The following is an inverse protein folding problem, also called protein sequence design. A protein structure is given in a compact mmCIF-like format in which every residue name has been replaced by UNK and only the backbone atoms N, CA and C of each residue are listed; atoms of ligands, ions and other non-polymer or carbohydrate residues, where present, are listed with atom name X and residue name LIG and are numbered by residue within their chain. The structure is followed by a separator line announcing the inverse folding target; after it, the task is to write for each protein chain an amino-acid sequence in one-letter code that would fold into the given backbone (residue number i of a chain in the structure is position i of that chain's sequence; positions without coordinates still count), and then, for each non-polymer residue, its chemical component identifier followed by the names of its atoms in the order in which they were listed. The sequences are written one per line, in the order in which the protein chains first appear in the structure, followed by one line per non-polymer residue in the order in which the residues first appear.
data_IF_537701733264
#
_entry.id   IF_537701733264
#
_cell.length_a   1.000
_cell.length_b   1.000
_cell.length_c   1.000
_cell.angle_alpha   90.00
_cell.angle_beta   90.00
_cell.angle_gamma   90.00
#
_symmetry.space_group_name_H-M   'P 1'
#
loop_
_entity.id
_entity.type
_entity.pdbx_description
1 polymer ?
#
# COMPACT_ATOMS: atom_id res chain seq x y z
N UNK A 1 3.62 19.55 -39.93
CA UNK A 1 3.75 20.59 -39.10
C UNK A 1 2.82 20.60 -37.90
N UNK A 2 1.32 20.21 -38.25
CA UNK A 2 0.15 19.74 -37.43
C UNK A 2 1.27 18.90 -36.00
N UNK A 3 1.70 17.69 -36.26
CA UNK A 3 2.05 16.62 -35.38
C UNK A 3 3.14 17.33 -34.44
N UNK A 4 4.01 18.68 -34.63
CA UNK A 4 4.70 19.38 -33.88
C UNK A 4 4.38 20.38 -32.99
N UNK A 5 3.24 20.82 -33.58
CA UNK A 5 2.52 22.20 -32.55
C UNK A 5 1.55 21.05 -31.59
N UNK A 6 0.96 20.08 -32.01
CA UNK A 6 0.11 18.87 -30.84
C UNK A 6 0.95 18.62 -30.05
N UNK A 7 2.53 18.10 -30.06
CA UNK A 7 3.31 17.49 -28.84
C UNK A 7 3.60 18.90 -28.18
N UNK A 8 3.76 19.81 -28.76
CA UNK A 8 4.14 21.28 -27.73
C UNK A 8 3.39 21.50 -27.04
N UNK A 9 1.92 21.26 -27.16
CA UNK A 9 0.62 22.01 -26.44
C UNK A 9 0.13 20.91 -25.20
N UNK A 10 0.67 19.47 -25.69
CA UNK A 10 0.63 18.34 -24.91
C UNK A 10 1.68 18.72 -23.94
N UNK A 11 3.19 19.17 -23.80
CA UNK A 11 4.22 19.26 -23.15
C UNK A 11 3.73 20.89 -21.89
N UNK A 12 3.17 21.44 -22.60
CA UNK A 12 3.01 22.94 -21.74
C UNK A 12 1.70 22.66 -21.00
N UNK A 13 1.04 21.98 -20.98
CA UNK A 13 -0.36 21.45 -20.39
C UNK A 13 0.16 20.44 -19.46
N UNK A 14 1.10 19.27 -19.51
CA UNK A 14 2.03 18.86 -18.62
C UNK A 14 2.67 19.21 -17.52
N UNK A 15 3.60 20.37 -17.91
CA UNK A 15 4.23 21.29 -17.19
C UNK A 15 3.32 22.47 -16.21
N UNK A 16 2.06 22.73 -16.87
CA UNK A 16 0.91 23.49 -15.77
C UNK A 16 0.48 22.57 -14.47
N UNK A 17 0.76 21.06 -14.58
CA UNK A 17 -0.06 20.24 -13.63
C UNK A 17 0.86 20.13 -12.93
N UNK A 18 2.04 19.87 -13.15
CA UNK A 18 3.71 19.76 -12.39
C UNK A 18 3.30 20.97 -11.06
N UNK A 19 3.25 22.21 -11.80
CA UNK A 19 3.58 23.12 -10.91
C UNK A 19 2.40 23.59 -10.60
N UNK A 20 1.08 23.31 -10.53
CA UNK A 20 -0.06 23.35 -10.05
C UNK A 20 -0.12 22.37 -8.54
N UNK A 21 0.39 21.15 -8.27
CA UNK A 21 1.08 20.29 -7.18
C UNK A 21 1.90 20.72 -6.73
N UNK A 22 3.33 21.39 -7.25
CA UNK A 22 4.29 22.23 -6.62
C UNK A 22 3.55 23.41 -5.44
N UNK A 23 2.49 23.87 -5.31
CA UNK A 23 2.00 24.92 -4.92
C UNK A 23 1.24 24.72 -3.96
N UNK A 24 0.61 23.81 -3.70
CA UNK A 24 -0.71 23.42 -2.81
C UNK A 24 0.36 23.12 -1.09
N UNK A 25 1.72 23.65 -0.89
CA UNK A 25 1.94 24.06 -0.07
C UNK A 25 1.99 24.66 0.92
N UNK A 26 2.10 25.24 1.87
CA UNK A 26 1.92 26.54 3.00
C UNK A 26 0.82 27.50 2.89
N UNK A 27 0.20 27.10 3.88
CA UNK A 27 -0.72 28.34 4.29
C UNK A 27 -0.49 27.99 5.74
N UNK A 28 -0.01 28.55 6.84
CA UNK A 28 0.99 28.85 7.94
C UNK A 28 -0.55 29.90 7.78
N UNK A 29 -1.58 29.72 9.55
CA UNK A 29 -0.95 30.93 10.83
C UNK A 29 -2.65 31.04 11.79
N UNK A 30 -1.84 31.02 12.87
CA UNK A 30 -2.27 31.32 14.14
C UNK A 30 -4.07 31.76 14.48
N UNK A 31 -4.05 30.43 16.06
CA UNK A 31 -4.60 30.99 17.13
C UNK A 31 -4.06 30.80 18.10
N UNK A 32 -3.46 31.82 18.89
CA UNK A 32 -3.76 32.79 20.58
C UNK A 32 -3.78 31.74 21.67
N UNK A 33 -2.82 31.43 21.89
CA UNK A 33 -2.42 32.03 23.83
C UNK A 33 -3.75 32.59 24.50
N UNK A 34 -4.03 32.36 25.22
CA UNK A 34 -5.10 32.60 26.79
C UNK A 34 -3.96 32.21 27.81
N UNK A 35 -3.63 33.11 28.64
CA UNK A 35 -3.23 33.09 29.91
C UNK A 35 -4.21 33.23 30.50
N UNK A 36 -4.46 32.05 31.52
CA UNK A 36 -5.34 31.81 32.88
C UNK A 36 -5.14 31.57 33.92
N UNK A 37 -4.56 33.02 34.92
CA UNK A 37 -4.05 32.78 36.02
C UNK A 37 -5.47 32.59 36.99
N UNK A 38 -5.24 31.30 37.67
CA UNK A 38 -6.31 31.63 39.07
C UNK A 38 -5.54 30.79 39.45
N UNK A 39 -5.18 31.47 41.42
CA UNK A 39 -4.41 30.92 42.39
C UNK A 39 -5.39 30.30 43.12
N UNK A 40 -5.93 29.07 43.56
CA UNK A 40 -6.32 28.14 44.64
C UNK A 40 -5.80 28.01 45.70
N UNK A 41 -5.48 28.34 46.66
CA UNK A 41 -4.80 27.87 47.90
C UNK A 41 -5.80 26.95 48.76
N UNK A 42 -6.08 25.55 49.25
CA UNK A 42 -6.47 25.54 50.41
C UNK A 42 -6.20 23.80 50.20
N UNK A 43 -5.90 23.79 51.27
CA UNK A 43 -5.11 23.03 53.02
C UNK A 43 -5.54 21.24 52.04
N UNK A 44 -4.87 20.68 53.01
CA UNK A 44 -4.89 19.20 52.75
C UNK A 44 -5.76 18.46 53.16
N UNK A 45 -6.22 17.19 52.90
CA UNK A 45 -6.87 16.05 53.52
C UNK A 45 -5.93 15.07 53.47
N UNK A 46 -5.80 14.03 54.30
CA UNK A 46 -5.31 12.85 54.94
C UNK A 46 -5.24 11.74 53.79
N UNK A 47 -4.42 10.99 53.46
CA UNK A 47 -4.44 9.51 52.32
C UNK A 47 -5.29 8.74 53.28
N UNK A 48 -6.10 8.05 52.55
CA UNK A 48 -7.47 6.91 52.61
C UNK A 48 -6.86 6.08 51.69
N UNK A 49 -6.08 4.88 52.31
CA UNK A 49 -6.10 3.93 51.35
C UNK A 49 -7.45 3.34 50.93
N UNK A 50 -7.54 2.93 49.99
CA UNK A 50 -8.11 2.21 48.59
C UNK A 50 -8.06 0.66 48.38
N UNK A 51 -7.55 0.07 48.94
CA UNK A 51 -7.47 -1.50 47.96
C UNK A 51 -8.77 -1.95 47.47
N UNK A 52 -8.22 -1.47 46.08
CA UNK A 52 -9.01 -1.60 45.19
C UNK A 52 -8.65 -2.74 44.52
N UNK A 53 -8.96 -4.09 44.33
CA UNK A 53 -8.72 -5.29 44.19
C UNK A 53 -8.28 -4.87 42.43
N UNK A 54 -6.83 -5.21 42.05
CA UNK A 54 -6.31 -4.73 41.08
C UNK A 54 -7.08 -6.25 39.94
N UNK A 55 -8.56 -6.26 39.35
CA UNK A 55 -8.54 -7.00 37.98
C UNK A 55 -7.15 -6.71 37.32
N UNK A 56 -7.09 -7.93 37.12
CA UNK A 56 -5.73 -8.19 36.06
C UNK A 56 -6.22 -7.63 34.68
N UNK A 57 -5.41 -6.33 34.52
CA UNK A 57 -5.80 -5.60 33.16
C UNK A 57 -5.51 -6.50 32.58
N UNK A 58 -6.63 -6.54 31.58
CA UNK A 58 -5.84 -7.11 29.90
C UNK A 58 -6.02 -6.33 29.48
N UNK A 59 -4.13 -6.67 29.41
CA UNK A 59 -3.65 -5.65 28.42
C UNK A 59 -3.65 -6.05 27.07
N UNK A 60 -4.75 -5.02 26.29
CA UNK A 60 -4.81 -4.59 25.04
C UNK A 60 -3.92 -4.54 24.02
N UNK A 61 -2.25 -4.41 24.46
CA UNK A 61 -1.56 -4.22 23.88
C UNK A 61 -0.44 -5.13 23.81
N UNK A 62 0.32 -5.45 23.14
CA UNK A 62 1.58 -6.14 23.08
C UNK A 62 2.72 -5.85 22.52
N UNK A 63 3.42 -4.94 23.46
CA UNK A 63 4.85 -4.33 22.77
C UNK A 63 5.84 -5.81 22.54
N UNK A 64 6.64 -5.51 20.95
CA UNK A 64 7.63 -6.28 20.57
C UNK A 64 8.88 -5.61 20.14
N UNK A 65 9.97 -5.42 20.92
CA UNK A 65 11.23 -5.07 20.67
C UNK A 65 11.83 -6.16 20.15
N UNK A 66 12.45 -5.63 19.13
CA UNK A 66 13.44 -6.45 18.12
C UNK A 66 13.42 -8.07 18.45
N UNK A 67 12.03 -8.18 18.27
CA UNK A 67 11.59 -9.47 18.52
C UNK A 67 11.48 -10.16 17.23
N UNK A 68 12.35 -12.07 17.36
CA UNK A 68 12.27 -13.02 16.70
C UNK A 68 11.57 -14.06 16.90
N UNK A 69 10.41 -14.69 16.21
CA UNK A 69 10.03 -16.21 16.88
C UNK A 69 10.90 -17.24 16.71
N UNK A 70 10.85 -18.16 17.42
CA UNK A 70 11.73 -19.28 17.76
C UNK A 70 10.89 -20.73 17.45
N UNK A 71 9.48 -20.13 17.29
CA UNK A 71 8.23 -21.17 17.07
C UNK A 71 7.42 -20.74 16.32
N UNK A 72 6.41 -21.82 15.54
CA UNK A 72 5.11 -21.30 15.28
C UNK A 72 4.54 -20.41 15.89
N UNK A 73 3.74 -19.23 15.40
CA UNK A 73 3.20 -18.24 16.60
C UNK A 73 2.22 -18.19 15.86
N UNK A 74 0.44 -17.89 16.79
CA UNK A 74 -0.49 -17.43 16.17
C UNK A 74 -0.78 -16.15 17.15
N UNK A 75 -0.60 -15.51 16.69
CA UNK A 75 -1.38 -13.69 17.50
C UNK A 75 -2.89 -14.10 18.22
N UNK A 76 -3.25 -13.56 18.98
CA UNK A 76 -4.72 -13.09 19.67
C UNK A 76 -5.18 -12.28 18.45
N UNK A 77 -6.09 -12.98 18.19
CA UNK A 77 -7.20 -11.57 17.80
C UNK A 77 -7.69 -10.80 18.39
N UNK A 78 -7.98 -9.33 17.89
CA UNK A 78 -8.64 -8.44 18.78
C UNK A 78 -8.03 -7.53 19.62
N UNK A 79 -6.25 -7.56 19.50
CA UNK A 79 -5.27 -7.50 20.28
C UNK A 79 -4.70 -5.95 19.16
N UNK A 80 -4.16 -5.31 19.91
CA UNK A 80 -2.92 -4.40 19.34
C UNK A 80 -1.40 -4.49 19.81
N UNK A 81 -0.78 -4.76 18.52
CA UNK A 81 0.61 -5.55 18.73
C UNK A 81 1.53 -3.92 18.41
N UNK A 82 2.58 -3.65 19.06
CA UNK A 82 3.29 -2.49 18.69
C UNK A 82 4.85 -3.04 19.01
N UNK A 83 5.13 -2.84 17.22
CA UNK A 83 6.20 -3.63 16.85
C UNK A 83 7.52 -2.69 16.42
N UNK A 84 8.55 -2.23 17.44
CA UNK A 84 9.86 -1.65 17.86
C UNK A 84 10.61 -2.30 16.96
N UNK A 85 11.86 -1.56 15.99
CA UNK A 85 12.41 -2.33 15.51
C UNK A 85 12.07 -3.45 14.38
N UNK A 86 12.84 -4.29 14.86
CA UNK A 86 12.31 -5.85 13.45
C UNK A 86 11.37 -6.76 14.27
N UNK A 87 10.87 -7.15 13.66
CA UNK A 87 9.90 -8.21 13.92
C UNK A 87 10.48 -9.53 12.75
N UNK A 88 10.77 -10.54 13.08
CA UNK A 88 11.65 -11.39 12.24
C UNK A 88 10.46 -12.78 12.31
N UNK A 89 10.57 -13.25 11.17
CA UNK A 89 9.70 -14.40 10.79
C UNK A 89 11.09 -15.51 10.18
N UNK A 90 11.54 -16.16 10.99
CA UNK A 90 12.53 -17.05 10.11
C UNK A 90 11.80 -18.21 8.69
N UNK A 91 12.86 -18.93 8.55
CA UNK A 91 12.99 -20.01 7.59
C UNK A 91 12.14 -21.30 8.31
N UNK A 92 11.28 -21.79 8.03
CA UNK A 92 10.20 -22.81 8.64
C UNK A 92 9.80 -22.42 9.97
N UNK A 93 9.49 -20.80 9.93
CA UNK A 93 9.05 -20.98 11.32
C UNK A 93 7.44 -19.93 10.16
N UNK A 94 6.22 -20.40 11.18
CA UNK A 94 4.75 -19.43 10.42
C UNK A 94 4.34 -18.60 11.46
N UNK A 95 4.03 -17.19 11.14
CA UNK A 95 3.13 -16.07 11.77
C UNK A 95 1.95 -16.65 11.46
N UNK A 96 1.42 -16.61 11.98
CA UNK A 96 -0.30 -16.13 11.71
C UNK A 96 -0.98 -15.12 12.34
N UNK A 97 -1.21 -14.01 11.75
CA UNK A 97 -1.71 -12.81 12.24
C UNK A 97 -3.23 -12.84 12.18
N UNK A 98 -4.34 -13.19 12.84
CA UNK A 98 -5.64 -13.50 12.22
C UNK A 98 -6.13 -11.79 12.19
N UNK A 99 -7.83 -12.07 11.75
CA UNK A 99 -8.53 -10.95 11.45
C UNK A 99 -8.91 -10.10 13.10
N UNK A 100 -9.27 -8.87 12.34
CA UNK A 100 -9.56 -8.19 14.12
C UNK A 100 -7.95 -7.94 14.82
N UNK A 101 -6.90 -8.07 14.64
CA UNK A 101 -5.40 -8.03 14.87
C UNK A 101 -5.28 -6.06 14.33
N UNK A 102 -4.35 -5.61 15.12
CA UNK A 102 -3.92 -4.04 14.88
C UNK A 102 -2.47 -4.12 15.36
N UNK A 103 -1.65 -4.08 14.07
CA UNK A 103 -0.16 -3.79 14.32
C UNK A 103 0.19 -2.28 13.99
N UNK A 104 0.69 -1.59 15.26
CA UNK A 104 1.31 -1.06 14.59
C UNK A 104 2.82 -0.68 15.03
N UNK A 105 3.03 0.12 13.66
CA UNK A 105 4.81 0.11 13.76
C UNK A 105 5.59 1.41 14.56
N UNK A 106 6.67 1.70 15.23
CA UNK A 106 7.72 2.61 15.17
C UNK A 106 8.27 2.92 14.59
N UNK A 107 9.05 4.16 14.21
CA UNK A 107 9.95 4.65 13.66
C UNK A 107 10.76 3.68 13.17
N UNK A 108 11.26 3.14 11.61
CA UNK A 108 11.88 2.56 10.82
C UNK A 108 11.48 1.21 11.53
N UNK A 109 10.51 0.65 12.00
CA UNK A 109 10.16 -0.53 12.28
C UNK A 109 9.83 -1.59 10.69
N UNK A 110 10.07 -2.60 10.93
CA UNK A 110 9.29 -3.84 9.89
C UNK A 110 9.15 -5.43 10.41
N UNK A 111 8.91 -6.20 9.42
CA UNK A 111 8.35 -7.07 9.61
C UNK A 111 9.16 -7.95 8.48
N UNK A 112 10.29 -8.63 8.89
CA UNK A 112 11.45 -9.55 7.91
C UNK A 112 11.16 -10.88 7.83
N UNK A 113 10.42 -11.13 6.38
CA UNK A 113 9.95 -12.85 6.45
C UNK A 113 10.97 -13.16 5.54
N UNK A 114 11.67 -14.62 6.34
CA UNK A 114 12.28 -15.58 5.66
C UNK A 114 11.69 -16.63 6.16
N UNK A 115 10.17 -17.17 6.81
CA UNK A 115 9.62 -18.44 6.96
C UNK A 115 8.20 -17.79 5.92
N UNK A 116 7.08 -18.47 6.82
CA UNK A 116 5.99 -18.04 6.17
C UNK A 116 4.88 -17.17 6.90
N UNK A 117 4.27 -15.83 6.35
CA UNK A 117 3.55 -15.05 7.26
C UNK A 117 2.11 -14.85 6.20
N UNK A 118 0.94 -15.45 7.17
CA UNK A 118 -0.09 -15.76 6.55
C UNK A 118 -1.16 -14.07 7.84
N UNK A 119 -2.00 -13.44 7.08
CA UNK A 119 -2.41 -12.26 7.58
C UNK A 119 -3.65 -12.06 6.86
N UNK A 120 -4.49 -12.09 8.28
CA UNK A 120 -6.09 -12.09 7.92
C UNK A 120 -6.80 -13.22 7.45
N UNK A 121 -8.05 -12.70 6.68
CA UNK A 121 -8.54 -14.29 6.41
C UNK A 121 -8.43 -15.16 5.47
N UNK A 122 -8.25 -16.70 6.15
CA UNK A 122 -7.66 -17.55 4.73
C UNK A 122 -8.19 -17.60 3.98
N UNK A 123 -7.12 -18.00 2.88
CA UNK A 123 -8.02 -18.29 1.26
C UNK A 123 -9.06 -19.10 1.18
N UNK A 124 -8.65 -19.95 1.78
CA UNK A 124 -10.47 -20.79 1.60
C UNK A 124 -11.73 -20.70 2.41
N UNK A 125 -11.80 -19.77 3.12
CA UNK A 125 -12.91 -18.78 3.68
C UNK A 125 -13.44 -17.98 2.44
N UNK A 126 -14.74 -18.24 2.50
CA UNK A 126 -15.69 -17.43 2.03
C UNK A 126 -15.39 -15.95 1.59
N UNK A 127 -15.42 -15.15 2.82
CA UNK A 127 -15.67 -14.09 2.90
C UNK A 127 -14.28 -13.38 3.88
N UNK A 128 -14.11 -12.28 3.84
CA UNK A 128 -13.91 -11.41 4.88
C UNK A 128 -14.78 -10.69 5.49
N UNK A 129 -14.92 -10.70 6.94
CA UNK A 129 -15.74 -10.65 7.61
C UNK A 129 -14.94 -9.40 8.75
N UNK A 130 -13.80 -9.48 9.03
CA UNK A 130 -12.86 -8.23 9.86
C UNK A 130 -11.87 -8.47 8.92
N UNK A 131 -11.07 -7.00 9.70
CA UNK A 131 -9.73 -6.55 8.68
C UNK A 131 -8.84 -6.91 10.39
N UNK A 132 -7.61 -6.62 9.49
CA UNK A 132 -5.96 -6.77 9.88
C UNK A 132 -5.69 -5.72 9.88
N UNK A 133 -5.33 -4.23 10.48
CA UNK A 133 -4.76 -2.83 10.26
C UNK A 133 -3.59 -3.16 10.76
N UNK A 134 -2.51 -2.95 9.61
CA UNK A 134 -1.16 -2.14 9.71
C UNK A 134 -1.01 -0.52 9.24
N UNK A 135 -0.26 -0.26 10.54
CA UNK A 135 -0.53 1.51 10.41
C UNK A 135 1.19 1.85 11.63
N UNK A 136 1.46 3.33 11.48
CA UNK A 136 2.04 3.96 12.15
C UNK A 136 1.63 4.12 13.51
N UNK A 137 2.54 3.84 14.88
CA UNK A 137 2.82 4.23 15.86
C UNK A 137 2.20 5.58 16.46
N UNK A 138 2.62 6.72 15.62
CA UNK A 138 2.72 7.73 15.63
C UNK A 138 1.37 8.09 15.93
N UNK A 139 1.39 9.38 16.64
CA UNK A 139 0.08 10.23 16.63
C UNK A 139 -0.99 11.12 15.42
N UNK A 140 0.36 11.56 14.61
CA UNK A 140 -0.12 11.93 13.31
C UNK A 140 0.88 10.87 12.46
N UNK A 141 0.24 10.08 11.95
CA UNK A 141 0.86 9.61 10.51
C UNK A 141 1.29 10.10 9.66
N UNK A 142 2.51 9.72 9.00
CA UNK A 142 2.32 9.99 7.03
C UNK A 142 3.11 8.86 6.81
N UNK A 143 3.34 8.70 5.56
CA UNK A 143 3.93 8.07 4.49
C UNK A 143 5.61 7.87 5.03
N UNK A 144 6.13 6.89 4.70
CA UNK A 144 7.49 6.51 5.34
C UNK A 144 7.46 6.37 7.13
N UNK A 145 6.57 6.61 7.72
CA UNK A 145 6.94 6.52 9.40
C UNK A 145 7.22 4.88 9.86
N UNK A 146 7.29 3.77 8.51
CA UNK A 146 7.93 2.57 9.23
C UNK A 146 8.37 2.21 8.08
N UNK A 147 9.28 1.17 7.79
CA UNK A 147 10.09 0.50 6.61
C UNK A 147 9.16 -0.24 5.30
N UNK A 148 8.09 -1.32 6.33
CA UNK A 148 7.25 -2.04 5.39
C UNK A 148 7.75 -3.70 6.32
N UNK A 149 7.00 -4.65 5.46
CA UNK A 149 7.00 -5.79 5.24
C UNK A 149 7.91 -6.84 4.16
N UNK A 150 8.83 -6.99 4.41
CA UNK A 150 10.03 -7.31 3.79
C UNK A 150 10.11 -9.02 3.55
N UNK A 151 9.83 -9.65 2.52
CA UNK A 151 10.00 -11.15 2.27
C UNK A 151 11.06 -11.18 1.48
N UNK A 152 11.99 -11.90 2.25
CA UNK A 152 13.47 -11.88 1.67
C UNK A 152 13.79 -13.66 1.22
N UNK A 153 13.61 -13.63 0.17
CA UNK A 153 14.00 -15.31 -0.67
C UNK A 153 13.45 -16.42 0.13
N UNK A 154 12.34 -16.25 0.32
CA UNK A 154 11.18 -17.71 0.57
C UNK A 154 10.94 -17.99 -0.84
N UNK A 155 11.18 -19.33 -1.06
CA UNK A 155 10.71 -19.69 -1.61
C UNK A 155 9.41 -21.21 -1.31
N UNK A 156 8.38 -19.75 -0.25
CA UNK A 156 7.02 -19.88 0.20
C UNK A 156 6.05 -19.82 -0.82
N UNK A 157 4.89 -20.26 -1.24
CA UNK A 157 4.03 -20.23 -2.14
C UNK A 157 2.41 -20.59 -0.53
N UNK A 158 2.77 -20.17 0.53
CA UNK A 158 2.13 -20.16 1.58
C UNK A 158 1.39 -19.17 2.56
N UNK A 159 2.44 -18.42 1.87
CA UNK A 159 2.30 -16.79 2.62
C UNK A 159 1.00 -15.89 1.65
N UNK A 160 -0.06 -15.66 2.74
CA UNK A 160 -1.12 -14.20 2.31
C UNK A 160 -1.14 -13.65 2.84
N UNK A 161 -1.43 -12.28 2.42
CA UNK A 161 -1.70 -11.49 3.26
C UNK A 161 -3.52 -11.06 2.24
N UNK A 162 -4.71 -11.23 3.75
CA UNK A 162 -6.10 -11.00 2.76
C UNK A 162 -6.65 -9.95 3.98
N UNK A 163 -7.22 -9.52 3.81
CA UNK A 163 -8.80 -8.84 4.14
C UNK A 163 -7.84 -7.78 5.39
N UNK A 164 -6.92 -6.90 4.63
CA UNK A 164 -5.89 -6.20 5.44
C UNK A 164 -5.58 -5.10 4.72
N UNK A 165 -5.60 -3.57 5.81
CA UNK A 165 -5.42 -2.59 5.66
C UNK A 165 -4.19 -1.89 5.86
N UNK A 166 -3.32 -1.52 5.13
CA UNK A 166 -1.82 -1.41 5.31
C UNK A 166 -1.20 0.06 4.66
N UNK A 167 -0.85 1.01 5.73
CA UNK A 167 -0.52 2.77 5.95
C UNK A 167 0.39 3.13 6.60
N UNK A 168 1.25 3.94 5.64
CA UNK A 168 2.03 4.77 6.19
C UNK A 168 3.24 4.40 6.25
N UNK A 169 3.65 3.46 5.34
CA UNK A 169 4.53 2.59 5.18
C UNK A 169 5.62 3.45 4.16
N UNK A 170 6.81 3.12 4.23
CA UNK A 170 7.74 3.44 2.98
C UNK A 170 7.61 2.93 1.74
N UNK A 171 7.48 1.22 2.17
CA UNK A 171 7.31 0.36 1.22
C UNK A 171 6.52 -1.01 2.23
N UNK A 172 4.86 -0.64 1.61
CA UNK A 172 4.07 -1.61 2.42
C UNK A 172 4.63 -2.95 2.37
N UNK A 173 4.58 -3.25 1.25
CA UNK A 173 4.86 -4.88 0.90
C UNK A 173 6.33 -4.86 -0.10
N UNK A 174 7.62 -5.02 0.48
CA UNK A 174 8.74 -5.55 -0.50
C UNK A 174 8.75 -6.76 -0.69
N UNK A 175 8.44 -7.62 -1.86
CA UNK A 175 8.26 -8.73 -2.60
C UNK A 175 9.45 -9.52 -2.89
N UNK A 176 10.55 -10.05 -2.40
CA UNK A 176 11.64 -10.53 -3.06
C UNK A 176 11.31 -11.89 -3.38
N UNK A 177 11.34 -12.25 -4.58
CA UNK A 177 11.75 -13.83 -4.97
C UNK A 177 10.60 -14.97 -4.45
N UNK A 178 9.99 -14.26 -3.19
CA UNK A 178 9.15 -15.03 -3.13
C UNK A 178 7.33 -14.83 -4.00
N UNK A 179 6.43 -15.70 -3.67
CA UNK A 179 5.46 -15.62 -4.76
C UNK A 179 3.87 -15.55 -3.96
N UNK A 180 3.37 -14.92 -2.73
CA UNK A 180 2.57 -14.33 -1.92
C UNK A 180 1.21 -13.60 -2.41
N UNK A 181 -0.11 -14.54 -2.36
CA UNK A 181 -1.08 -14.19 -2.39
C UNK A 181 -1.71 -12.90 -1.78
N UNK A 182 -1.72 -11.35 -2.47
CA UNK A 182 -2.39 -10.17 -1.72
C UNK A 182 -3.73 -10.04 -2.26
N UNK A 183 -4.68 -10.35 -1.34
CA UNK A 183 -5.87 -10.39 -1.95
C UNK A 183 -6.99 -9.20 -1.04
N UNK A 184 -7.60 -8.65 -1.48
CA UNK A 184 -9.12 -8.22 -0.72
C UNK A 184 -8.48 -7.27 0.32
N UNK A 185 -7.09 -6.54 -0.07
CA UNK A 185 -6.65 -5.80 0.39
C UNK A 185 -6.76 -3.60 0.37
N UNK A 186 -6.62 -2.85 1.34
CA UNK A 186 -6.57 -1.57 0.61
C UNK A 186 -5.21 -1.36 1.64
N UNK A 187 -4.29 -1.22 0.64
CA UNK A 187 -2.72 -0.44 0.73
C UNK A 187 -2.90 0.99 0.42
N UNK A 188 -2.83 1.75 1.32
CA UNK A 188 -3.37 3.65 1.10
C UNK A 188 -1.85 4.52 2.10
N UNK A 189 -1.80 5.50 1.55
CA UNK A 189 -0.98 6.52 2.25
C UNK A 189 0.38 6.00 2.47
N UNK A 190 1.02 5.06 1.37
CA UNK A 190 2.34 4.55 1.13
C UNK A 190 2.91 5.40 0.49
N UNK A 191 4.36 5.72 0.78
CA UNK A 191 5.00 5.97 -0.38
C UNK A 191 5.30 5.08 -1.89
N UNK A 192 5.43 3.51 -1.73
CA UNK A 192 5.19 2.02 -2.43
C UNK A 192 4.38 1.17 -1.96
N UNK A 193 3.21 1.12 -2.31
CA UNK A 193 2.13 -0.11 -1.92
C UNK A 193 3.36 -1.76 -2.12
N UNK A 194 3.15 -1.60 -2.97
CA UNK A 194 3.63 -2.63 -3.48
C UNK A 194 4.70 -2.67 -4.41
N UNK A 195 6.44 -3.55 -4.08
CA UNK A 195 7.11 -3.56 -4.63
C UNK A 195 7.30 -4.78 -4.41
N UNK A 196 7.36 -5.17 -6.23
CA UNK A 196 8.09 -6.98 -6.58
C UNK A 196 9.30 -6.92 -7.03
N UNK A 197 9.99 -7.58 -6.89
CA UNK A 197 11.53 -8.11 -7.07
C UNK A 197 11.64 -9.43 -7.83
N UNK A 198 11.49 -9.67 -8.71
CA UNK A 198 11.85 -11.38 -8.81
C UNK A 198 10.33 -12.39 -8.33
N UNK A 199 9.43 -11.77 -8.28
CA UNK A 199 8.05 -12.32 -7.54
C UNK A 199 6.91 -12.68 -8.81
N UNK A 200 6.38 -13.98 -8.79
CA UNK A 200 5.19 -14.41 -9.41
C UNK A 200 4.04 -14.36 -8.66
N UNK A 201 3.94 -13.28 -7.79
CA UNK A 201 2.52 -13.14 -6.55
C UNK A 201 1.32 -12.50 -7.81
N UNK A 202 0.39 -13.09 -6.56
CA UNK A 202 -0.80 -12.96 -7.30
C UNK A 202 -1.24 -11.64 -6.91
N UNK A 203 -1.68 -10.47 -7.28
CA UNK A 203 -1.70 -9.54 -6.26
C UNK A 203 -3.34 -8.95 -7.15
N UNK A 204 -4.55 -9.10 -6.03
CA UNK A 204 -6.33 -9.22 -6.74
C UNK A 204 -7.20 -8.80 -5.72
N UNK A 205 -8.31 -8.28 -6.38
CA UNK A 205 -9.36 -7.64 -5.88
C UNK A 205 -8.87 -6.38 -4.42
N UNK A 206 -7.78 -5.92 -4.97
CA UNK A 206 -7.40 -5.11 -3.86
C UNK A 206 -7.55 -3.59 -4.17
N UNK A 207 -7.95 -2.76 -2.88
CA UNK A 207 -7.55 -0.71 -3.21
C UNK A 207 -6.50 -0.47 -3.30
N UNK A 208 -5.76 -0.26 -4.26
CA UNK A 208 -4.01 -0.05 -3.66
C UNK A 208 -4.42 1.88 -4.75
N UNK A 209 -4.49 2.76 -3.32
CA UNK A 209 -5.24 4.49 -3.72
C UNK A 209 -4.20 5.10 -2.40
N UNK A 210 -4.07 6.36 -3.22
CA UNK A 210 -3.79 7.54 -2.12
C UNK A 210 -1.53 7.46 -1.73
N UNK A 211 -1.21 6.64 -2.86
CA UNK A 211 0.40 5.83 -2.24
C UNK A 211 0.96 6.87 -3.94
N UNK A 212 2.43 7.01 -3.64
CA UNK A 212 3.42 7.96 -4.51
C UNK A 212 3.44 6.56 -5.85
N UNK A 213 3.66 5.31 -5.41
CA UNK A 213 3.56 4.23 -6.15
C UNK A 213 2.61 3.34 -5.97
N UNK A 214 2.03 3.12 -6.60
CA UNK A 214 1.02 1.65 -6.08
C UNK A 214 1.55 0.63 -6.30
N UNK A 215 2.17 -0.17 -7.39
CA UNK A 215 2.75 -1.52 -7.69
C UNK A 215 3.92 -0.81 -8.74
N UNK A 216 5.06 -1.34 -8.06
CA UNK A 216 6.36 -1.50 -8.68
C UNK A 216 6.57 -3.14 -9.40
N UNK A 217 6.87 -3.45 -10.54
CA UNK A 217 7.68 -4.87 -10.81
C UNK A 217 8.81 -4.84 -11.49
N UNK A 218 9.88 -5.38 -11.05
CA UNK A 218 11.01 -5.27 -11.29
C UNK A 218 11.35 -7.19 -11.35
N UNK A 219 12.41 -7.34 -12.32
CA UNK A 219 12.85 -8.50 -12.52
C UNK A 219 12.68 -8.92 -13.72
N UNK A 220 13.28 -10.25 -14.00
CA UNK A 220 13.15 -10.89 -15.43
C UNK A 220 12.77 -11.91 -14.98
N UNK A 221 11.88 -12.85 -16.23
CA UNK A 221 11.26 -14.09 -15.99
C UNK A 221 10.54 -14.42 -14.75
N UNK A 222 9.91 -13.33 -14.99
CA UNK A 222 8.63 -13.76 -13.59
C UNK A 222 7.84 -13.14 -14.00
N UNK A 223 6.26 -13.70 -13.52
CA UNK A 223 4.88 -13.92 -14.16
C UNK A 223 3.98 -12.95 -13.16
N UNK A 224 4.30 -12.13 -12.32
CA UNK A 224 2.91 -11.16 -11.58
C UNK A 224 1.38 -11.16 -12.34
N UNK A 225 0.96 -11.63 -11.32
CA UNK A 225 -0.23 -11.84 -11.52
C UNK A 225 -1.44 -10.71 -10.71
N UNK A 226 -1.71 -9.00 -11.82
CA UNK A 226 -2.37 -7.92 -11.11
C UNK A 226 -3.51 -7.79 -12.11
N UNK A 227 -4.49 -8.51 -10.73
CA UNK A 227 -5.89 -8.70 -11.46
C UNK A 227 -7.20 -8.24 -10.81
N UNK A 228 -7.75 -7.55 -11.01
CA UNK A 228 -9.22 -7.32 -10.45
C UNK A 228 -8.69 -6.31 -9.30
N UNK A 229 -8.18 -5.35 -9.60
CA UNK A 229 -7.34 -4.50 -8.65
C UNK A 229 -8.10 -2.96 -9.07
N UNK A 230 -8.12 -1.98 -8.18
CA UNK A 230 -8.49 -0.98 -8.39
C UNK A 230 -7.35 -0.01 -7.49
N UNK A 231 -6.63 0.37 -8.92
CA UNK A 231 -5.22 1.27 -9.01
C UNK A 231 -5.49 2.75 -8.87
N UNK A 232 -6.30 3.70 -8.08
CA UNK A 232 -6.20 4.98 -8.38
C UNK A 232 -6.00 6.03 -7.08
N UNK A 233 -6.05 6.94 -7.27
CA UNK A 233 -5.03 8.14 -6.97
C UNK A 233 -3.84 8.32 -6.32
N UNK A 234 -2.96 7.41 -7.36
CA UNK A 234 -1.71 7.57 -7.01
C UNK A 234 -0.57 8.33 -8.09
N UNK A 235 0.65 8.67 -7.63
CA UNK A 235 1.14 9.52 -8.38
C UNK A 235 1.60 8.44 -9.45
N UNK A 236 2.10 7.29 -9.09
CA UNK A 236 2.10 6.42 -10.77
C UNK A 236 1.09 5.16 -10.36
N UNK A 237 0.29 4.72 -11.00
CA UNK A 237 -0.20 3.42 -10.55
C UNK A 237 0.76 2.66 -10.47
N UNK A 238 0.98 2.09 -12.16
CA UNK A 238 1.80 0.72 -12.20
C UNK A 238 3.46 1.39 -12.81
N UNK A 239 4.23 0.82 -11.75
CA UNK A 239 5.43 1.40 -12.87
C UNK A 239 6.67 -0.11 -12.82
N UNK A 240 6.39 0.06 -14.13
CA UNK A 240 6.63 -1.18 -15.02
C UNK A 240 8.10 -1.94 -15.48
N UNK A 241 8.93 -2.35 -14.82
CA UNK A 241 10.09 -2.65 -15.92
C UNK A 241 10.02 -4.26 -15.83
N UNK A 242 8.57 -4.97 -15.87
CA UNK A 242 8.83 -6.12 -15.92
C UNK A 242 7.74 -6.71 -16.87
N UNK A 243 8.17 -7.07 -18.55
CA UNK A 243 7.15 -6.97 -19.37
C UNK A 243 6.40 -8.26 -19.12
N UNK A 244 6.42 -9.30 -18.77
CA UNK A 244 6.46 -10.65 -18.57
C UNK A 244 4.80 -10.60 -17.07
N UNK A 245 4.72 -9.19 -16.63
CA UNK A 245 3.61 -8.82 -16.11
C UNK A 245 2.34 -9.00 -16.42
N UNK A 246 0.99 -10.39 -16.02
CA UNK A 246 -0.11 -10.00 -16.38
C UNK A 246 -1.20 -8.96 -15.91
N UNK A 247 -1.34 -8.09 -16.54
CA UNK A 247 -2.06 -6.71 -16.25
C UNK A 247 -3.38 -6.57 -16.71
N UNK A 248 -4.59 -7.25 -16.08
CA UNK A 248 -5.86 -6.98 -16.84
C UNK A 248 -6.88 -7.43 -15.89
N UNK A 249 -8.11 -6.85 -16.11
CA UNK A 249 -9.24 -6.69 -15.30
C UNK A 249 -9.20 -5.76 -14.27
N UNK A 250 -7.86 -4.76 -14.35
CA UNK A 250 -8.02 -4.04 -12.95
C UNK A 250 -8.65 -2.43 -13.78
N UNK A 251 -9.08 -1.74 -12.44
CA UNK A 251 -9.37 -0.09 -12.73
C UNK A 251 -8.49 1.13 -12.47
N UNK A 252 -7.34 1.04 -13.34
CA UNK A 252 -6.43 2.12 -13.75
C UNK A 252 -6.89 3.68 -13.77
N UNK A 253 -7.40 4.20 -12.77
CA UNK A 253 -8.08 5.46 -12.78
C UNK A 253 -7.54 6.86 -12.04
N UNK A 254 -7.49 7.88 -12.43
CA UNK A 254 -7.25 8.86 -11.13
C UNK A 254 -5.89 8.96 -10.68
N UNK A 255 -4.90 8.29 -11.29
CA UNK A 255 -3.40 8.31 -10.94
C UNK A 255 -2.93 9.29 -11.60
N UNK A 256 -1.91 9.87 -11.45
CA UNK A 256 -0.96 11.12 -12.51
C UNK A 256 -0.58 10.57 -13.42
N UNK A 257 0.03 9.27 -13.66
CA UNK A 257 0.16 8.11 -14.77
C UNK A 257 -0.36 6.86 -14.16
N UNK A 258 -1.03 6.47 -15.10
CA UNK A 258 -1.88 5.27 -14.99
C UNK A 258 -1.11 3.96 -14.92
N UNK A 259 0.41 3.72 -15.87
CA UNK A 259 1.34 2.97 -16.31
C UNK A 259 2.50 3.50 -16.71
N UNK A 260 3.39 3.33 -16.20
CA UNK A 260 4.74 3.88 -16.42
C UNK A 260 5.53 2.40 -16.71
N UNK A 261 6.25 2.62 -18.44
CA UNK A 261 7.15 1.43 -18.74
C UNK A 261 8.52 1.52 -18.90
N UNK A 262 9.03 1.08 -18.22
CA UNK A 262 10.75 1.40 -18.18
C UNK A 262 12.19 0.36 -18.78
N UNK A 263 11.17 -0.04 -19.63
CA UNK A 263 12.05 -1.16 -19.96
C UNK A 263 12.06 -1.12 -22.05
N UNK A 264 12.94 -1.93 -22.56
CA UNK A 264 13.21 -1.63 -24.22
C UNK A 264 11.84 -2.86 -25.00
N UNK A 265 10.92 -3.48 -24.44
CA UNK A 265 10.41 -4.71 -24.95
C UNK A 265 8.43 -4.20 -24.42
N UNK A 266 7.90 -4.26 -25.60
CA UNK A 266 6.32 -3.75 -25.39
C UNK A 266 5.74 -4.85 -24.71
N UNK A 267 4.85 -4.02 -24.02
CA UNK A 267 3.92 -4.76 -22.58
C UNK A 267 2.32 -4.52 -23.00
N UNK A 268 1.99 -5.46 -22.74
CA UNK A 268 0.67 -6.54 -23.13
C UNK A 268 -0.03 -5.77 -22.37
N UNK A 269 -1.27 -5.05 -22.48
CA UNK A 269 -1.80 -4.63 -20.75
C UNK A 269 -3.78 -4.57 -20.99
N UNK A 270 -3.93 -5.46 -21.85
CA UNK A 270 -5.27 -5.32 -21.99
C UNK A 270 -6.51 -5.38 -20.79
N UNK A 271 -8.11 -5.51 -21.43
CA UNK A 271 -8.78 -5.77 -20.71
C UNK A 271 -9.20 -5.03 -18.92
N UNK A 272 -8.04 -3.25 -19.16
CA UNK A 272 -8.21 -2.53 -18.04
C UNK A 272 -9.12 -1.58 -18.31
N UNK A 273 -9.53 -0.89 -17.34
CA UNK A 273 -9.88 0.27 -17.42
C UNK A 273 -9.14 1.33 -16.91
N UNK A 274 -9.03 2.25 -18.07
CA UNK A 274 -8.15 3.32 -17.86
C UNK A 274 -8.67 4.98 -17.08
N UNK A 275 -9.49 5.23 -16.52
CA UNK A 275 -10.28 5.93 -16.47
C UNK A 275 -11.48 6.84 -17.49
N UNK A 276 -10.99 6.29 -18.62
CA UNK A 276 -11.81 7.27 -19.54
C UNK A 276 -11.94 5.82 -20.73
N UNK A 277 -12.83 6.10 -21.24
CA UNK A 277 -12.83 5.39 -23.05
C UNK A 277 -11.99 6.03 -24.31
N UNK A 278 -11.85 7.40 -24.02
CA UNK A 278 -11.09 7.88 -24.96
C UNK A 278 -9.82 7.61 -25.32
N UNK A 279 -9.34 6.88 -26.47
CA UNK A 279 -8.26 6.48 -26.67
C UNK A 279 -6.99 7.57 -26.54
N UNK A 280 -7.09 8.89 -26.65
CA UNK A 280 -6.03 10.10 -26.65
C UNK A 280 -6.34 10.18 -24.68
N UNK A 281 -6.85 10.25 -23.96
CA UNK A 281 -7.40 10.41 -22.28
C UNK A 281 -6.49 8.94 -22.36
N UNK A 282 -6.65 7.71 -22.77
CA UNK A 282 -5.52 6.71 -21.70
C UNK A 282 -4.15 6.94 -22.59
N UNK A 283 -4.07 7.21 -23.85
CA UNK A 283 -2.28 7.61 -23.92
C UNK A 283 -1.78 8.60 -22.92
N UNK A 284 -2.56 9.55 -22.39
CA UNK A 284 -1.82 10.88 -21.64
C UNK A 284 -1.39 10.32 -20.46
N UNK A 285 -2.36 8.98 -20.26
CA UNK A 285 -1.47 8.61 -18.66
C UNK A 285 -0.81 7.71 -18.40
N UNK A 286 -0.40 6.72 -19.72
CA UNK A 286 0.48 6.04 -20.07
C UNK A 286 1.86 6.71 -20.24
N UNK A 287 3.11 6.37 -20.01
CA UNK A 287 4.29 6.75 -20.21
C UNK A 287 5.22 5.57 -21.06
N UNK A 288 5.46 5.14 -22.19
CA UNK A 288 5.92 4.77 -23.16
C UNK A 288 6.64 5.48 -24.38
N UNK A 289 7.13 4.27 -25.07
CA UNK A 289 8.06 4.50 -26.22
C UNK A 289 7.25 5.24 -26.95
N UNK A 290 6.05 5.64 -26.94
CA UNK A 290 5.24 6.35 -27.90
C UNK A 290 5.52 7.74 -26.91
N UNK A 291 6.16 8.34 -26.19
CA UNK A 291 6.43 9.50 -25.67
C UNK A 291 7.61 10.13 -25.83
N UNK A 292 8.60 10.02 -26.63
CA UNK A 292 9.91 10.78 -27.17
C UNK A 292 10.09 11.61 -26.27
N UNK A 293 9.79 12.61 -26.28
CA UNK A 293 9.41 13.52 -25.37
C UNK A 293 9.87 13.54 -23.92
N UNK A 294 9.41 12.31 -23.22
CA UNK A 294 9.79 12.41 -21.72
C UNK A 294 10.39 11.16 -21.49
N UNK A 295 10.88 10.58 -22.20
CA UNK A 295 12.02 9.68 -22.43
C UNK A 295 13.29 9.85 -22.61
N UNK A 296 14.40 9.53 -21.64
CA UNK A 296 15.75 9.86 -21.92
C UNK A 296 16.29 8.61 -22.23
N UNK A 297 15.93 7.42 -22.76
CA UNK A 297 16.27 5.85 -23.08
C UNK A 297 15.13 5.63 -23.98
N UNK A 298 15.76 4.38 -24.79
CA UNK A 298 14.74 3.93 -25.68
C UNK A 298 14.05 2.65 -24.49
N UNK A 299 12.73 3.24 -25.04
CA UNK A 299 11.48 2.41 -24.16
C UNK A 299 10.78 1.48 -25.25
N UNK A 300 10.32 0.48 -24.38
CA UNK A 300 8.78 -0.48 -25.43
C UNK A 300 7.58 1.03 -25.63
N UNK A 301 6.99 -0.12 -25.96
CA UNK A 301 5.38 0.39 -25.97
C UNK A 301 4.23 -0.64 -25.33
N UNK A 302 3.13 0.23 -24.67
CA UNK A 302 2.23 -0.11 -24.22
C UNK A 302 0.90 -0.52 -24.71
N UNK A 303 0.63 -2.01 -25.41
CA UNK A 303 -0.29 -2.34 -26.01
C UNK A 303 -1.39 -2.80 -24.88
N UNK A 304 -2.64 -1.58 -25.04
CA UNK A 304 -3.75 -1.64 -24.25
C UNK A 304 -4.68 -2.21 -24.83
N UNK A 305 -5.07 -1.86 -26.40
CA UNK A 305 -6.34 -2.65 -26.69
C UNK A 305 -6.15 -4.25 -27.04
N UNK A 306 -7.72 -4.60 -26.52
CA UNK A 306 -8.80 -4.11 -26.34
C UNK A 306 -8.57 -3.43 -24.30
N UNK A 307 -9.76 -2.31 -24.16
CA UNK A 307 -9.59 -1.99 -23.02
C UNK A 307 -10.99 -1.96 -22.76
N UNK A 308 -11.55 -1.67 -21.36
CA UNK A 308 -12.65 -1.44 -20.72
C UNK A 308 -13.72 -0.58 -21.18
N UNK A 309 -14.42 -0.66 -21.78
CA UNK A 309 -15.41 0.64 -21.88
C UNK A 309 -15.89 1.76 -20.74
N UNK A 310 -15.85 1.03 -19.36
CA UNK A 310 -16.01 1.56 -18.25
C UNK A 310 -15.35 0.86 -17.04
N UNK A 311 -15.84 1.48 -16.20
CA UNK A 311 -15.37 0.83 -14.63
C UNK A 311 -15.69 -0.57 -14.57
N UNK A 312 -14.99 -1.28 -14.14
CA UNK A 312 -14.50 -2.62 -13.71
C UNK A 312 -15.31 -2.69 -12.61
N UNK A 313 -16.57 -3.64 -12.21
CA UNK A 313 -17.43 -3.68 -10.86
C UNK A 313 -17.14 -4.47 -9.85
N UNK A 314 -16.22 -5.59 -10.62
CA UNK A 314 -15.62 -6.87 -9.49
C UNK A 314 -13.89 -5.93 -8.93
N UNK A 315 -13.63 -5.36 -9.94
CA UNK A 315 -12.02 -4.85 -8.98
C UNK A 315 -12.38 -3.80 -7.99
N UNK A 316 -11.10 -4.31 -7.31
CA UNK A 316 -10.89 -3.58 -6.10
C UNK A 316 -11.38 -4.42 -4.60
N UNK A 317 -11.33 -3.75 -3.70
CA UNK A 317 -12.10 -4.36 -2.17
C UNK A 317 -13.55 -4.61 -2.29
N UNK A 318 -14.07 -5.58 -2.46
CA UNK A 318 -15.43 -5.52 -2.13
C UNK A 318 -16.28 -5.76 -0.82
N UNK A 319 -15.43 -5.70 -0.27
CA UNK A 319 -16.17 -5.25 1.57
C UNK A 319 -16.56 -3.83 1.87
N UNK A 320 -16.66 -2.74 1.30
CA UNK A 320 -16.61 -1.55 1.76
C UNK A 320 -16.93 -1.40 3.02
N UNK A 321 -18.13 -1.49 3.51
CA UNK A 321 -18.60 -1.44 5.04
C UNK A 321 -17.23 -1.87 5.76
N UNK A 322 -16.56 -3.00 5.83
CA UNK A 322 -15.64 -3.37 6.46
C UNK A 322 -14.58 -1.85 6.66
N UNK A 323 -14.39 -0.69 5.57
CA UNK A 323 -13.87 0.19 6.48
C UNK A 323 -14.20 1.52 6.83
N UNK A 324 -15.79 1.35 7.29
CA UNK A 324 -16.49 2.66 8.04
C UNK A 324 -15.99 2.37 8.85
N UNK A 325 -15.25 3.43 9.81
CA UNK A 325 -14.72 3.64 11.44
C UNK A 325 -13.14 3.61 11.09
N UNK A 326 -12.40 3.41 10.23
CA UNK A 326 -10.78 3.39 10.05
C UNK A 326 -10.45 5.02 9.82
N UNK A 327 -11.51 6.00 9.74
CA UNK A 327 -10.61 7.26 9.52
C UNK A 327 -10.24 8.16 10.48
#
# INVERSE_FOLDING_TARGET
MKIFEDCNKRYKIRTLREQHIGKMEIRFIYCLLIFGLSLVVGTGCPPQETSNPVTPENISEVVLENYRLTENETWEPEKTYIVNNTLEVPQDITLNIPPGTTVKFGRNASIAVRGVLKVGTPLAEAQVIQLVRFTSDKVVPAPGDWNGIFFDHTHDLESFIRGTVIEYASIALDIKTTSPTVAECTLRLNETAIALDGSDAHIRHNDIIDNDIGISTIGRQTLPRIENNTIAQNETGIFCENVQSTIEHNNLNANVFALRLNVKFDLIVTDNWWGSPDPIEIADVIIDGADPGLIIKQIGTVIYEPFAETRIAEAGFPYPTLLTGLE
#
